data_IF_198184302808
#
_entry.id   IF_198184302808
#
_cell.length_a   1.000
_cell.length_b   1.000
_cell.length_c   1.000
_cell.angle_alpha   90.00
_cell.angle_beta   90.00
_cell.angle_gamma   90.00
#
_symmetry.space_group_name_H-M   'P 1'
#
loop_
_entity.id
_entity.type
_entity.pdbx_description
1 polymer ?
#
# COMPACT_ATOMS: atom_id res chain seq x y z
N UNK A 1 42.54 85.68 -50.41
CA UNK A 1 41.39 85.60 -49.49
C UNK A 1 40.42 84.46 -49.32
N UNK A 2 40.47 83.42 -47.45
CA UNK A 2 40.88 84.26 -46.62
C UNK A 2 40.78 83.08 -45.67
N UNK A 3 41.44 82.14 -44.85
CA UNK A 3 41.00 81.41 -44.22
C UNK A 3 40.48 82.10 -42.59
N UNK A 4 39.17 82.03 -42.56
CA UNK A 4 38.54 82.01 -41.26
C UNK A 4 36.78 82.35 -41.39
N UNK A 5 36.22 81.88 -42.27
CA UNK A 5 35.01 82.30 -42.72
C UNK A 5 34.03 81.62 -42.52
N UNK A 6 34.56 79.92 -42.66
CA UNK A 6 33.69 78.89 -42.96
C UNK A 6 33.26 78.12 -41.47
N UNK A 7 33.59 78.78 -40.14
CA UNK A 7 33.10 78.18 -38.85
C UNK A 7 32.73 78.99 -38.16
N UNK A 8 31.34 79.88 -38.84
CA UNK A 8 30.43 80.16 -37.82
C UNK A 8 29.08 80.29 -38.21
N UNK A 9 28.94 79.41 -38.98
CA UNK A 9 27.12 78.98 -39.70
C UNK A 9 26.99 77.54 -39.96
N UNK A 10 26.35 76.41 -38.44
CA UNK A 10 25.68 75.32 -38.67
C UNK A 10 25.83 74.85 -37.42
N UNK A 11 25.39 75.59 -35.95
CA UNK A 11 24.42 75.30 -34.99
C UNK A 11 23.30 76.06 -34.64
N UNK A 12 22.70 75.41 -34.48
CA UNK A 12 20.94 75.73 -34.37
C UNK A 12 20.03 75.96 -35.66
N UNK A 13 20.04 74.38 -36.13
CA UNK A 13 18.28 74.91 -36.27
C UNK A 13 18.44 72.96 -36.61
N UNK A 14 17.99 72.22 -35.43
CA UNK A 14 17.09 70.92 -35.42
C UNK A 14 15.78 70.71 -35.88
N UNK A 15 16.00 69.81 -37.01
CA UNK A 15 14.54 69.66 -37.77
C UNK A 15 13.51 68.79 -36.73
N UNK A 16 12.24 69.43 -37.04
CA UNK A 16 10.97 68.75 -36.37
C UNK A 16 10.36 67.53 -36.36
N UNK A 17 9.98 67.07 -35.33
CA UNK A 17 9.15 65.58 -35.42
C UNK A 17 8.31 65.56 -34.46
N UNK A 18 6.84 65.42 -35.36
CA UNK A 18 5.96 65.49 -35.19
C UNK A 18 5.05 65.02 -34.03
N UNK A 19 4.39 65.57 -33.36
CA UNK A 19 3.50 65.29 -31.99
C UNK A 19 2.52 64.53 -31.95
N UNK A 20 2.89 63.06 -31.84
CA UNK A 20 1.85 62.00 -31.61
C UNK A 20 1.32 61.63 -29.76
N UNK A 21 0.11 61.47 -30.16
CA UNK A 21 -0.54 61.33 -29.00
C UNK A 21 -0.26 60.38 -27.84
N UNK A 22 0.00 60.67 -26.70
CA UNK A 22 0.31 60.05 -25.77
C UNK A 22 -0.84 59.32 -25.80
N UNK A 23 -0.11 57.96 -25.78
CA UNK A 23 -1.38 56.48 -25.36
C UNK A 23 -1.43 56.50 -24.17
N UNK A 24 -2.67 56.40 -23.48
CA UNK A 24 -2.84 55.86 -22.06
C UNK A 24 -1.99 54.58 -21.78
N UNK A 25 -1.15 54.82 -20.48
CA UNK A 25 -0.53 53.68 -20.07
C UNK A 25 -1.43 52.67 -19.54
N UNK A 26 -1.54 51.81 -20.33
CA UNK A 26 -2.75 50.54 -20.26
C UNK A 26 -2.05 49.76 -18.71
N UNK A 27 -2.67 50.18 -17.70
CA UNK A 27 -2.51 49.62 -15.94
C UNK A 27 -2.74 47.99 -16.77
N UNK A 28 -1.51 47.40 -16.63
CA UNK A 28 -1.39 45.98 -17.07
C UNK A 28 -2.38 45.40 -15.54
N UNK A 29 -3.29 44.73 -16.42
CA UNK A 29 -4.41 44.03 -15.38
C UNK A 29 -2.94 43.04 -14.83
N UNK A 30 -3.16 42.94 -13.17
CA UNK A 30 -2.08 42.18 -12.80
C UNK A 30 -2.79 40.22 -13.47
N UNK A 31 -1.26 39.71 -13.52
CA UNK A 31 -1.30 38.28 -13.75
C UNK A 31 -2.22 37.59 -12.90
N UNK A 32 -3.50 37.03 -13.69
CA UNK A 32 -3.44 36.00 -13.12
C UNK A 32 -2.71 34.76 -12.39
N UNK A 33 -2.44 34.97 -11.56
CA UNK A 33 -1.61 33.89 -11.07
C UNK A 33 -1.99 32.39 -11.66
N UNK A 34 -1.72 31.99 -12.55
CA UNK A 34 -2.05 30.71 -13.05
C UNK A 34 -2.00 29.64 -10.95
N UNK A 35 -2.89 29.34 -11.21
CA UNK A 35 -3.06 28.29 -10.04
C UNK A 35 -1.54 27.33 -10.73
N UNK A 36 -1.24 26.45 -9.70
CA UNK A 36 -0.33 25.74 -9.84
C UNK A 36 -1.14 24.76 -10.59
N UNK A 37 -0.57 23.91 -11.59
CA UNK A 37 -1.21 23.14 -12.00
C UNK A 37 -0.64 21.85 -10.39
N UNK A 38 -2.37 21.14 -10.82
CA UNK A 38 -2.35 20.68 -9.54
C UNK A 38 -1.18 19.44 -9.72
N UNK A 39 -0.38 18.97 -9.21
CA UNK A 39 0.40 17.94 -9.46
C UNK A 39 -0.07 17.12 -9.18
N UNK A 40 0.01 15.72 -10.52
CA UNK A 40 -0.77 15.03 -10.65
C UNK A 40 -0.39 14.03 -9.31
N UNK A 41 -1.30 13.74 -8.42
CA UNK A 41 -1.66 13.06 -7.35
C UNK A 41 -1.72 11.65 -7.78
N UNK A 42 -0.87 11.08 -7.56
CA UNK A 42 -1.24 9.42 -7.84
C UNK A 42 -1.79 8.69 -7.17
N UNK A 43 -2.82 8.33 -7.46
CA UNK A 43 -3.80 6.99 -6.95
C UNK A 43 -3.61 5.62 -7.60
N UNK A 44 -4.24 4.99 -6.72
CA UNK A 44 -4.21 3.35 -6.59
C UNK A 44 -5.24 3.00 -7.97
N UNK A 45 -4.69 2.25 -8.53
CA UNK A 45 -6.30 1.80 -9.89
C UNK A 45 -5.36 0.35 -9.65
N UNK A 46 -6.93 -0.41 -9.82
CA UNK A 46 -6.69 -1.77 -10.33
C UNK A 46 -6.54 -1.98 -11.56
N UNK A 47 -5.38 -3.16 -12.19
CA UNK A 47 -4.99 -3.48 -13.08
C UNK A 47 -6.05 -4.09 -13.95
N UNK A 48 -6.63 -3.83 -15.06
CA UNK A 48 -7.47 -5.03 -15.93
C UNK A 48 -6.92 -6.76 -16.03
N UNK A 49 -6.30 -7.41 -14.91
CA UNK A 49 -6.39 -8.68 -14.83
C UNK A 49 -6.90 -9.36 -14.09
N UNK A 50 -7.68 -10.48 -14.37
CA UNK A 50 -8.07 -11.29 -14.00
C UNK A 50 -7.39 -12.62 -13.38
N UNK A 51 -7.96 -13.09 -12.34
CA UNK A 51 -6.67 -13.98 -11.24
C UNK A 51 -7.17 -14.91 -11.65
N UNK A 52 -7.00 -16.12 -12.69
CA UNK A 52 -7.12 -17.71 -12.66
C UNK A 52 -6.87 -18.69 -12.01
N UNK A 53 -5.90 -18.03 -11.33
CA UNK A 53 -5.01 -19.60 -10.13
C UNK A 53 -6.30 -20.09 -8.93
N UNK A 54 -5.71 -20.56 -8.19
CA UNK A 54 -6.45 -21.63 -6.71
C UNK A 54 -5.97 -21.25 -5.48
N UNK A 55 -4.70 -20.47 -5.85
CA UNK A 55 -3.99 -20.15 -4.66
C UNK A 55 -4.56 -18.74 -3.25
N UNK A 56 -5.23 -18.20 -3.78
CA UNK A 56 -6.05 -17.17 -3.17
C UNK A 56 -7.45 -17.08 -2.84
N UNK A 57 -8.39 -18.35 -3.30
CA UNK A 57 -9.86 -18.39 -3.33
C UNK A 57 -10.60 -17.65 -2.60
N UNK A 58 -9.98 -17.86 -1.02
CA UNK A 58 -10.45 -17.10 0.25
C UNK A 58 -10.68 -15.71 -0.39
N UNK A 59 -9.93 -14.93 -1.12
CA UNK A 59 -9.89 -13.63 -1.22
C UNK A 59 -10.89 -13.36 -2.40
N UNK A 60 -12.01 -12.12 -2.20
CA UNK A 60 -12.25 -11.89 -4.09
C UNK A 60 -12.05 -10.71 -4.09
N UNK A 61 -11.68 -10.59 -5.08
CA UNK A 61 -11.46 -9.49 -5.61
C UNK A 61 -9.81 -9.34 -5.90
N UNK A 62 -9.23 -8.33 -5.91
CA UNK A 62 -7.55 -8.09 -5.90
C UNK A 62 -7.02 -8.99 -6.92
N UNK A 63 -7.73 -8.88 -8.34
CA UNK A 63 -7.22 -10.21 -9.17
C UNK A 63 -5.83 -9.38 -9.49
N UNK A 64 -5.27 -8.45 -9.90
CA UNK A 64 -3.86 -7.94 -10.00
C UNK A 64 -2.58 -8.16 -8.61
N UNK A 65 -3.30 -7.92 -7.51
CA UNK A 65 -2.99 -8.53 -6.40
C UNK A 65 -2.27 -10.40 -5.76
N UNK A 66 -3.29 -10.53 -6.68
CA UNK A 66 -3.08 -12.15 -6.50
C UNK A 66 -2.62 -12.91 -7.92
N UNK A 67 -2.49 -11.95 -8.83
CA UNK A 67 -1.25 -12.48 -10.04
C UNK A 67 -0.13 -11.90 -9.69
N UNK A 68 0.34 -10.40 -9.03
CA UNK A 68 1.49 -10.55 -8.43
C UNK A 68 2.41 -11.55 -6.97
N UNK A 69 1.06 -12.06 -6.40
CA UNK A 69 1.76 -13.12 -5.27
C UNK A 69 2.24 -13.98 -5.94
N UNK A 70 1.09 -14.95 -6.77
CA UNK A 70 1.39 -16.02 -7.85
C UNK A 70 2.28 -15.90 -8.60
N UNK A 71 2.93 -14.92 -8.85
CA UNK A 71 4.16 -15.01 -9.80
C UNK A 71 5.31 -14.80 -8.31
N UNK A 72 5.67 -14.25 -7.69
CA UNK A 72 6.65 -14.20 -6.89
C UNK A 72 6.63 -15.34 -6.39
N UNK A 73 5.32 -16.10 -5.67
CA UNK A 73 5.65 -17.65 -5.73
C UNK A 73 6.57 -18.46 -6.33
N UNK A 74 6.06 -18.43 -7.54
CA UNK A 74 6.44 -19.10 -8.57
C UNK A 74 7.56 -19.06 -9.03
N UNK A 75 8.40 -17.77 -8.83
CA UNK A 75 9.66 -17.05 -9.25
C UNK A 75 11.00 -17.46 -8.03
N UNK A 76 10.09 -17.92 -6.98
CA UNK A 76 10.88 -18.56 -5.86
C UNK A 76 11.15 -19.80 -5.94
N UNK A 77 9.92 -20.53 -6.60
CA UNK A 77 10.49 -21.74 -6.95
C UNK A 77 11.37 -22.18 -8.39
N UNK A 78 11.32 -21.31 -9.18
CA UNK A 78 12.59 -21.00 -10.10
C UNK A 78 13.27 -20.66 -9.52
N UNK A 79 13.94 -19.62 -8.60
CA UNK A 79 15.06 -19.34 -7.91
C UNK A 79 15.84 -20.31 -7.45
N UNK A 80 14.79 -21.40 -6.56
CA UNK A 80 15.56 -22.72 -6.09
C UNK A 80 16.21 -23.39 -6.64
N UNK A 81 15.33 -24.00 -7.56
CA UNK A 81 15.24 -25.07 -8.61
C UNK A 81 17.00 -24.57 -9.80
N UNK A 82 16.68 -23.77 -10.13
CA UNK A 82 18.07 -22.89 -10.63
C UNK A 82 18.88 -22.47 -10.53
N UNK A 83 18.84 -21.78 -9.52
CA UNK A 83 20.25 -20.97 -8.26
C UNK A 83 20.14 -19.50 -9.14
N UNK A 84 19.23 -19.30 -10.35
CA UNK A 84 19.46 -17.94 -10.32
C UNK A 84 18.53 -16.98 -9.76
N UNK A 85 19.00 -15.90 -9.45
CA UNK A 85 18.11 -14.88 -8.43
C UNK A 85 17.19 -14.12 -9.00
N UNK A 86 15.29 -14.75 -9.32
CA UNK A 86 14.65 -14.44 -9.92
C UNK A 86 13.67 -13.93 -8.54
N UNK A 87 13.88 -13.77 -7.53
CA UNK A 87 13.38 -12.95 -6.30
C UNK A 87 12.47 -11.90 -6.85
N UNK A 88 11.16 -11.73 -5.93
CA UNK A 88 10.17 -10.92 -6.13
C UNK A 88 10.20 -10.67 -5.16
N UNK A 89 10.23 -9.66 -4.06
CA UNK A 89 9.68 -9.11 -2.91
C UNK A 89 8.63 -8.71 -3.26
N UNK A 90 7.40 -8.96 -2.16
CA UNK A 90 6.18 -7.84 -2.56
C UNK A 90 6.22 -7.49 -0.87
N UNK A 91 5.31 -6.25 -1.09
CA UNK A 91 5.11 -5.40 0.01
C UNK A 91 3.21 -4.87 -0.10
N UNK A 92 2.65 -5.62 0.67
CA UNK A 92 1.06 -5.16 0.72
C UNK A 92 0.95 -3.83 1.69
N UNK A 93 0.58 -2.83 1.00
CA UNK A 93 0.55 -1.97 1.66
C UNK A 93 -1.32 -1.20 1.90
N UNK A 94 -1.84 -0.82 2.81
CA UNK A 94 -3.02 -0.41 2.80
C UNK A 94 -3.42 0.25 4.32
N UNK A 95 -4.49 0.89 4.42
CA UNK A 95 -5.45 0.81 5.92
C UNK A 95 -6.10 -0.47 6.24
N UNK A 96 -5.99 -0.44 7.55
CA UNK A 96 -6.30 -1.61 8.60
C UNK A 96 -8.09 -2.19 7.51
N UNK A 97 -7.57 -3.64 7.81
CA UNK A 97 -9.29 -4.54 7.31
C UNK A 97 -9.48 -4.71 5.66
N UNK A 98 -8.49 -4.38 4.94
CA UNK A 98 -8.47 -4.76 3.27
C UNK A 98 -8.15 -6.09 2.79
N UNK A 99 -7.93 -6.99 4.04
CA UNK A 99 -7.55 -8.45 3.60
C UNK A 99 -6.06 -8.73 3.53
N UNK A 100 -4.98 -7.40 3.38
CA UNK A 100 -3.90 -7.76 3.29
C UNK A 100 -3.31 -8.89 4.49
N UNK A 101 -3.77 -8.98 5.49
CA UNK A 101 -2.85 -10.32 6.19
C UNK A 101 -3.73 -11.32 5.91
N UNK A 102 -4.85 -11.87 5.07
CA UNK A 102 -5.98 -12.91 4.39
C UNK A 102 -4.94 -12.98 3.01
N UNK A 103 -4.14 -12.31 2.39
CA UNK A 103 -3.61 -12.52 1.55
C UNK A 103 -2.11 -13.15 1.61
N UNK A 104 -1.61 -12.63 3.04
CA UNK A 104 -0.32 -13.32 3.33
C UNK A 104 -0.74 -14.58 3.77
N UNK A 105 -1.67 -14.75 4.57
CA UNK A 105 -2.37 -16.23 5.39
C UNK A 105 -2.37 -17.35 4.05
N UNK A 106 -2.87 -16.90 2.63
CA UNK A 106 -3.10 -17.49 1.77
C UNK A 106 -2.18 -18.08 0.97
N UNK A 107 -0.78 -17.21 0.80
CA UNK A 107 0.31 -17.48 0.34
C UNK A 107 0.70 -18.39 1.30
N UNK A 108 0.85 -18.20 2.30
CA UNK A 108 1.33 -19.20 3.51
C UNK A 108 1.05 -20.54 2.97
N UNK A 109 0.00 -20.55 2.79
CA UNK A 109 -0.65 -22.21 3.05
C UNK A 109 0.06 -23.04 1.71
N UNK A 110 0.18 -22.01 0.62
CA UNK A 110 0.72 -22.54 -0.61
C UNK A 110 2.22 -23.46 -0.17
N UNK A 111 2.55 -22.55 0.40
CA UNK A 111 4.43 -22.93 0.64
C UNK A 111 4.39 -23.83 1.60
N UNK A 112 5.84 -24.86 1.61
CA UNK A 112 5.49 -26.15 2.73
C UNK A 112 5.99 -25.14 3.89
N UNK A 113 5.68 -26.41 5.05
CA UNK A 113 5.91 -25.32 6.59
C UNK A 113 7.60 -25.51 6.98
N UNK A 114 8.13 -26.45 6.72
CA UNK A 114 9.88 -26.50 6.47
C UNK A 114 10.60 -25.42 5.91
N UNK A 115 9.86 -25.03 4.51
CA UNK A 115 10.17 -23.98 3.82
C UNK A 115 10.01 -22.66 3.69
N UNK A 116 8.95 -22.14 4.94
CA UNK A 116 8.59 -20.70 5.23
C UNK A 116 9.11 -20.18 7.00
N UNK A 117 8.99 -19.14 6.78
CA UNK A 117 9.39 -18.85 8.46
C UNK A 117 7.53 -17.34 8.52
N UNK A 118 6.93 -17.61 9.64
CA UNK A 118 5.79 -16.51 9.58
C UNK A 118 5.95 -16.24 10.75
N UNK A 119 5.98 -14.40 10.36
CA UNK A 119 6.46 -13.19 11.51
C UNK A 119 5.92 -12.01 11.44
N UNK A 120 5.13 -11.88 13.33
CA UNK A 120 4.38 -10.53 13.32
C UNK A 120 5.46 -9.53 13.80
N UNK A 121 5.55 -8.64 13.00
CA UNK A 121 6.55 -7.51 12.84
C UNK A 121 6.96 -7.26 14.52
N UNK A 122 5.60 -7.29 15.42
CA UNK A 122 5.49 -6.39 16.58
C UNK A 122 6.24 -7.59 17.65
N UNK A 123 6.39 -8.81 17.26
CA UNK A 123 7.40 -10.21 17.58
C UNK A 123 8.25 -10.73 17.35
N UNK A 124 8.95 -9.91 16.33
CA UNK A 124 9.97 -10.54 16.08
C UNK A 124 11.53 -9.45 16.31
N UNK A 125 12.97 -10.43 16.65
CA UNK A 125 14.35 -9.90 16.78
C UNK A 125 15.12 -9.99 15.90
N UNK A 126 15.88 -9.10 15.84
CA UNK A 126 16.96 -9.18 14.45
C UNK A 126 18.21 -11.20 14.74
N UNK A 127 17.60 -11.20 16.43
CA UNK A 127 18.57 -12.35 16.37
C UNK A 127 17.91 -13.64 16.40
N UNK A 128 16.23 -13.41 16.48
CA UNK A 128 15.63 -14.95 16.49
C UNK A 128 15.56 -14.94 14.72
N UNK A 129 15.33 -13.87 14.10
CA UNK A 129 14.95 -14.03 13.09
C UNK A 129 16.24 -14.76 11.71
N UNK A 130 17.45 -14.19 12.42
CA UNK A 130 18.83 -14.56 11.88
C UNK A 130 19.01 -15.78 12.54
N UNK A 131 19.04 -16.27 13.12
CA UNK A 131 18.95 -17.67 14.10
C UNK A 131 18.32 -18.78 13.46
N UNK A 132 16.73 -18.25 13.40
CA UNK A 132 15.49 -18.98 12.39
C UNK A 132 16.35 -19.23 11.09
N UNK A 133 16.84 -18.41 10.48
CA UNK A 133 17.22 -18.60 8.98
C UNK A 133 18.80 -19.38 8.97
N UNK A 134 19.71 -19.27 9.71
CA UNK A 134 20.89 -19.99 9.80
C UNK A 134 20.34 -21.66 9.94
N UNK A 135 19.86 -21.70 10.70
CA UNK A 135 19.44 -22.95 11.49
C UNK A 135 18.72 -23.64 10.57
N UNK A 136 18.00 -23.25 9.11
CA UNK A 136 17.22 -23.65 8.14
C UNK A 136 17.85 -22.72 7.12
N UNK A 137 18.63 -23.10 6.17
CA UNK A 137 18.86 -22.18 5.14
C UNK A 137 18.33 -22.96 4.05
N UNK A 138 17.72 -23.97 3.75
CA UNK A 138 16.33 -24.54 3.12
C UNK A 138 14.91 -23.02 2.87
N UNK A 139 14.97 -22.17 4.01
CA UNK A 139 13.93 -21.62 3.72
C UNK A 139 13.80 -21.32 2.34
N UNK A 140 12.28 -20.73 1.97
CA UNK A 140 12.44 -20.23 0.71
C UNK A 140 11.35 -18.75 0.87
N UNK A 141 10.95 -18.81 2.03
CA UNK A 141 9.87 -17.72 2.42
C UNK A 141 10.00 -17.48 3.65
N UNK A 142 10.16 -15.89 3.79
CA UNK A 142 9.98 -14.80 4.92
C UNK A 142 8.81 -13.92 5.09
N UNK A 143 7.65 -14.78 5.64
CA UNK A 143 5.85 -14.10 5.45
C UNK A 143 6.00 -12.92 6.69
N UNK A 144 5.91 -11.58 6.58
CA UNK A 144 6.21 -10.63 7.75
C UNK A 144 4.41 -9.66 8.00
N UNK A 145 4.26 -10.29 8.70
CA UNK A 145 2.67 -9.64 8.71
C UNK A 145 2.94 -8.24 9.33
N UNK A 146 2.33 -6.89 9.49
CA UNK A 146 2.63 -6.06 10.48
C UNK A 146 3.90 -5.44 10.17
N UNK A 147 4.83 -5.22 8.88
CA UNK A 147 5.83 -4.78 8.94
C UNK A 147 6.39 -3.63 9.34
N UNK A 148 5.20 -2.56 9.44
CA UNK A 148 5.19 -1.06 10.08
C UNK A 148 5.19 -1.15 11.69
N UNK A 149 5.65 -2.62 12.30
CA UNK A 149 5.64 -2.26 13.62
C UNK A 149 6.85 -3.15 14.14
N UNK A 150 7.58 -3.31 13.03
CA UNK A 150 9.09 -3.76 13.54
C UNK A 150 10.22 -3.01 13.90
N UNK A 151 11.14 -3.17 14.77
CA UNK A 151 11.89 -2.16 15.03
C UNK A 151 12.89 -2.11 14.12
N UNK A 152 13.07 -0.79 14.51
CA UNK A 152 14.35 -0.60 13.15
C UNK A 152 15.80 -1.33 13.14
N UNK A 153 15.74 -1.79 14.13
CA UNK A 153 17.39 -3.17 14.61
C UNK A 153 17.20 -4.33 13.84
N UNK A 154 15.67 -4.38 13.26
CA UNK A 154 15.70 -6.16 12.64
C UNK A 154 15.54 -5.63 11.30
N UNK A 155 15.13 -4.86 10.37
CA UNK A 155 15.02 -4.79 9.57
C UNK A 155 16.53 -5.14 8.78
N UNK A 156 17.95 -4.87 9.40
CA UNK A 156 19.14 -4.86 8.46
C UNK A 156 19.11 -6.73 8.46
N UNK A 157 18.45 -7.52 8.87
CA UNK A 157 18.32 -8.68 8.49
C UNK A 157 17.89 -9.06 7.22
N UNK A 158 16.62 -8.58 7.33
CA UNK A 158 15.88 -8.22 5.95
C UNK A 158 16.57 -7.25 4.55
N UNK A 159 17.41 -6.53 4.82
CA UNK A 159 18.12 -6.20 4.35
C UNK A 159 18.90 -6.52 3.48
N UNK A 160 19.66 -7.20 4.17
CA UNK A 160 20.70 -8.38 3.72
C UNK A 160 20.10 -9.16 2.96
N UNK A 161 19.13 -9.85 3.52
CA UNK A 161 18.70 -11.03 2.88
C UNK A 161 18.36 -10.60 1.74
N UNK A 162 17.26 -9.53 1.13
CA UNK A 162 16.85 -9.28 0.05
C UNK A 162 17.65 -8.74 -0.87
N UNK A 163 18.72 -8.29 -0.16
CA UNK A 163 19.52 -7.84 -1.29
C UNK A 163 20.87 -8.85 -1.61
N UNK A 164 21.02 -9.81 -1.22
CA UNK A 164 22.31 -10.93 -1.46
C UNK A 164 21.92 -12.38 -0.90
N UNK A 165 20.68 -12.19 -0.30
CA UNK A 165 20.60 -13.47 0.55
C UNK A 165 21.47 -13.78 1.51
N UNK A 166 22.70 -12.71 1.72
CA UNK A 166 24.03 -13.54 2.64
C UNK A 166 23.27 -12.65 4.17
N UNK A 167 23.36 -14.01 5.08
CA UNK A 167 22.95 -14.32 6.65
C UNK A 167 24.55 -14.27 7.00
N UNK A 168 25.10 -13.44 7.74
CA UNK A 168 26.55 -13.37 8.46
C UNK A 168 26.29 -13.11 10.23
N UNK A 169 26.73 -13.52 10.56
CA UNK A 169 27.12 -13.55 12.18
C UNK A 169 28.78 -13.72 12.72
N UNK A 170 29.18 -12.55 13.42
CA UNK A 170 30.35 -12.57 13.86
C UNK A 170 29.97 -11.91 15.29
N UNK A 171 30.35 -13.44 16.27
CA UNK A 171 29.67 -12.89 17.71
C UNK A 171 30.91 -13.99 18.60
N UNK A 172 31.63 -13.68 19.91
CA UNK A 172 32.60 -14.26 20.28
C UNK A 172 32.47 -15.75 20.38
N UNK A 173 30.84 -16.54 20.35
CA UNK A 173 31.25 -17.75 19.95
C UNK A 173 30.11 -18.25 18.93
N UNK A 174 30.19 -17.26 17.86
CA UNK A 174 29.55 -17.76 16.61
C UNK A 174 30.02 -17.11 15.45
N UNK A 175 30.08 -18.08 14.78
CA UNK A 175 30.66 -17.65 13.12
C UNK A 175 29.80 -18.23 12.45
N UNK A 176 28.89 -17.65 11.51
CA UNK A 176 28.33 -18.36 10.20
C UNK A 176 28.24 -17.25 9.38
N UNK A 177 28.16 -18.05 8.02
CA UNK A 177 28.35 -17.01 7.00
C UNK A 177 27.32 -17.85 6.01
N UNK A 178 26.29 -17.46 5.64
CA UNK A 178 25.36 -18.33 4.58
C UNK A 178 24.53 -17.81 4.10
N UNK A 179 24.47 -18.29 3.01
CA UNK A 179 23.74 -17.68 1.46
C UNK A 179 22.05 -18.64 1.14
N UNK A 180 21.30 -17.04 1.94
CA UNK A 180 19.73 -18.34 1.50
C UNK A 180 18.96 -17.15 0.95
N UNK A 181 18.71 -17.68 -0.06
CA UNK A 181 17.66 -17.06 -1.43
C UNK A 181 16.42 -17.16 -0.72
N UNK A 182 15.72 -16.06 0.12
CA UNK A 182 14.18 -16.52 0.41
C UNK A 182 13.71 -15.15 -0.16
N UNK A 183 12.41 -15.21 -0.61
CA UNK A 183 11.77 -14.03 -0.72
C UNK A 183 10.79 -13.48 0.36
N UNK A 184 10.53 -12.10 0.47
CA UNK A 184 9.97 -11.88 1.23
C UNK A 184 8.47 -11.27 0.90
N UNK A 185 7.36 -12.38 1.78
CA UNK A 185 6.12 -11.26 1.36
C UNK A 185 5.71 -10.53 2.65
N UNK A 186 5.39 -9.39 2.49
CA UNK A 186 4.65 -8.47 3.60
C UNK A 186 4.07 -7.79 3.93
N UNK A 187 3.04 -7.44 4.96
CA UNK A 187 1.88 -6.77 4.94
C UNK A 187 2.40 -5.47 5.48
N UNK A 188 1.95 -3.93 5.56
CA UNK A 188 1.86 -2.46 6.18
C UNK A 188 0.79 -1.75 5.92
N UNK A 189 0.09 -1.48 7.39
CA UNK A 189 -0.60 -0.72 7.72
C UNK A 189 -0.40 0.97 7.05
N UNK A 190 0.93 1.54 7.31
CA UNK A 190 1.91 2.49 7.53
C UNK A 190 3.22 2.43 6.82
N UNK A 191 2.70 3.46 5.50
CA UNK A 191 4.27 2.95 4.65
C UNK A 191 5.13 3.94 5.46
N UNK A 192 4.82 5.38 6.25
CA UNK A 192 6.06 6.02 6.58
C UNK A 192 6.75 5.96 7.64
N UNK A 193 6.51 4.08 8.40
CA UNK A 193 7.08 3.45 9.47
C UNK A 193 8.19 2.96 8.74
N UNK A 194 8.07 2.70 7.54
CA UNK A 194 9.28 2.05 7.02
C UNK A 194 10.71 2.62 6.65
N UNK A 195 11.43 2.22 6.69
CA UNK A 195 12.75 3.29 6.04
C UNK A 195 12.73 2.74 4.64
N UNK A 196 13.25 4.08 3.97
CA UNK A 196 12.97 3.90 2.23
C UNK A 196 13.67 2.56 1.67
N UNK A 197 15.14 2.12 2.06
CA UNK A 197 16.14 1.48 1.90
C UNK A 197 15.39 0.17 2.09
N UNK A 198 14.22 -0.03 2.90
CA UNK A 198 13.49 -1.11 2.85
C UNK A 198 12.54 -1.61 1.58
N UNK A 199 12.23 -0.09 1.49
CA UNK A 199 10.80 -0.07 0.27
C UNK A 199 11.34 -0.31 -0.58
N UNK A 200 12.34 0.46 -1.10
CA UNK A 200 13.36 0.04 -2.28
C UNK A 200 13.27 -1.46 -2.73
N UNK A 201 13.41 -2.08 -1.86
CA UNK A 201 13.61 -3.55 -2.06
C UNK A 201 12.22 -4.68 -2.59
N UNK A 202 11.16 -3.65 -2.31
CA UNK A 202 9.72 -4.15 -2.15
C UNK A 202 9.25 -4.06 -3.89
N UNK A 203 9.01 -4.68 -4.26
CA UNK A 203 7.06 -4.35 -5.36
C UNK A 203 6.27 -3.92 -4.51
N UNK A 204 6.24 -2.43 -3.80
CA UNK A 204 4.89 -2.21 -3.26
C UNK A 204 3.53 -2.34 -4.00
N UNK A 205 2.67 -2.88 -3.22
CA UNK A 205 1.23 -2.97 -4.24
C UNK A 205 0.99 -2.28 -2.96
N UNK A 206 -0.08 -1.38 -3.29
CA UNK A 206 -1.35 -0.31 -2.40
C UNK A 206 -2.63 -0.81 -2.25
N UNK A 207 -3.14 -1.83 -1.61
CA UNK A 207 -4.65 -2.20 -1.16
C UNK A 207 -5.59 -1.07 -0.88
N UNK A 208 -6.12 -0.45 -1.46
CA UNK A 208 -7.29 0.07 -1.45
C UNK A 208 -8.10 0.04 -0.67
N UNK A 209 -8.80 1.22 0.06
CA UNK A 209 -10.46 0.31 0.62
C UNK A 209 -11.58 0.14 -0.60
N UNK A 210 -12.21 -0.86 -0.23
CA UNK A 210 -13.13 -1.40 -0.68
C UNK A 210 -13.84 -0.19 -1.52
N UNK A 211 -14.09 -0.83 -2.99
CA UNK A 211 -15.57 0.63 -2.96
C UNK A 211 -16.81 -0.09 -2.45
N UNK A 212 -18.03 0.25 -2.69
CA UNK A 212 -19.12 -0.46 -2.86
C UNK A 212 -19.46 -1.81 -3.09
N UNK A 213 -19.32 -1.51 -4.37
CA UNK A 213 -19.56 -2.80 -5.18
C UNK A 213 -18.48 -3.88 -4.82
N UNK A 214 -17.62 -3.99 -4.44
CA UNK A 214 -16.42 -4.87 -3.93
C UNK A 214 -17.05 -5.05 -2.63
N UNK A 215 -17.02 -3.99 -1.87
CA UNK A 215 -17.31 -4.30 -0.13
C UNK A 215 -18.45 -5.15 -0.15
N UNK A 216 -19.61 -5.05 -0.62
CA UNK A 216 -21.39 -5.94 -0.64
C UNK A 216 -20.54 -7.21 -1.60
N UNK A 217 -19.89 -7.30 -2.42
CA UNK A 217 -19.57 -8.83 -2.85
C UNK A 217 -18.69 -9.32 -2.09
N UNK A 218 -17.48 -9.01 -1.36
CA UNK A 218 -16.72 -9.29 -0.55
C UNK A 218 -17.96 -9.82 0.80
N UNK A 219 -18.32 -9.17 1.41
CA UNK A 219 -19.77 -9.20 2.09
C UNK A 219 -20.44 -10.11 2.72
N UNK A 220 -20.55 -10.06 1.64
CA UNK A 220 -22.52 -11.22 1.13
C UNK A 220 -21.57 -12.57 1.08
N UNK A 221 -20.32 -12.85 0.59
CA UNK A 221 -19.24 -14.08 0.54
C UNK A 221 -19.43 -14.64 1.57
N UNK A 222 -18.39 -13.90 2.55
CA UNK A 222 -18.53 -13.73 4.29
C UNK A 222 -19.89 -14.61 4.76
N UNK A 223 -20.60 -13.45 4.77
CA UNK A 223 -21.89 -13.62 5.60
C UNK A 223 -22.73 -15.28 5.17
N UNK A 224 -22.61 -15.35 4.09
CA UNK A 224 -22.88 -16.68 3.41
C UNK A 224 -21.81 -18.16 3.80
N UNK A 225 -21.00 -18.18 3.34
CA UNK A 225 -19.73 -18.79 3.37
C UNK A 225 -19.43 -18.80 5.44
N UNK A 226 -19.30 -17.90 5.75
CA UNK A 226 -18.87 -18.06 7.52
C UNK A 226 -20.25 -17.43 7.89
N UNK A 227 -20.88 -17.24 8.08
CA UNK A 227 -22.25 -16.91 8.81
C UNK A 227 -23.42 -17.88 8.39
N UNK A 228 -23.05 -18.49 7.42
CA UNK A 228 -24.42 -19.66 6.67
C UNK A 228 -25.77 -18.97 6.46
N UNK A 229 -25.69 -17.73 5.84
CA UNK A 229 -26.91 -16.93 5.83
C UNK A 229 -27.27 -17.27 4.26
N UNK A 230 -28.15 -17.07 3.72
CA UNK A 230 -29.30 -17.22 2.63
C UNK A 230 -28.39 -15.83 1.62
N UNK A 231 -28.66 -16.43 0.32
CA UNK A 231 -27.86 -15.58 -0.23
C UNK A 231 -28.54 -13.94 -0.09
N UNK A 232 -30.12 -13.29 -0.32
CA UNK A 232 -30.93 -12.66 -0.74
C UNK A 232 -30.08 -11.80 0.83
N UNK A 233 -30.55 -12.49 2.09
CA UNK A 233 -30.05 -11.80 3.34
C UNK A 233 -28.52 -11.12 3.69
N UNK A 234 -27.79 -12.06 2.94
CA UNK A 234 -26.22 -11.82 2.96
C UNK A 234 -26.04 -10.86 1.92
N UNK A 235 -26.86 -10.07 0.97
CA UNK A 235 -26.82 -9.22 0.07
C UNK A 235 -27.51 -8.12 0.81
N UNK A 236 -28.24 -8.34 1.49
CA UNK A 236 -29.05 -7.19 2.05
C UNK A 236 -28.36 -6.62 3.41
N UNK A 237 -27.80 -7.04 4.16
CA UNK A 237 -26.78 -7.11 5.20
C UNK A 237 -25.54 -6.45 5.03
N UNK A 238 -25.09 -6.84 3.79
CA UNK A 238 -23.50 -6.34 3.19
C UNK A 238 -23.91 -4.76 2.75
N UNK A 239 -24.85 -4.69 1.84
CA UNK A 239 -25.31 -3.22 1.56
C UNK A 239 -25.93 -2.14 2.86
N UNK A 240 -26.42 -3.20 3.96
CA UNK A 240 -26.76 -1.88 5.07
C UNK A 240 -25.30 -2.05 5.71
N UNK A 241 -24.27 -2.94 5.78
CA UNK A 241 -23.12 -2.39 6.17
C UNK A 241 -22.53 -1.50 5.92
N UNK A 242 -22.72 -1.18 4.54
CA UNK A 242 -21.71 -0.36 3.70
C UNK A 242 -22.75 1.16 4.00
N UNK A 243 -24.18 1.06 3.73
CA UNK A 243 -24.73 2.37 4.05
C UNK A 243 -24.40 3.04 5.11
N UNK A 244 -24.42 1.95 6.90
CA UNK A 244 -23.95 2.63 7.84
C UNK A 244 -22.90 2.70 8.17
N UNK A 245 -21.96 3.01 7.35
CA UNK A 245 -20.53 3.46 7.45
C UNK A 245 -19.22 2.18 7.36
N UNK A 246 -19.55 1.08 7.96
CA UNK A 246 -18.85 0.42 7.88
C UNK A 246 -18.15 -0.29 6.60
N UNK A 247 -17.02 -0.28 6.76
CA UNK A 247 -15.95 -0.35 5.59
C UNK A 247 -14.84 -1.69 5.45
N UNK A 248 -15.08 -2.00 6.96
CA UNK A 248 -14.23 -3.02 7.17
C UNK A 248 -14.87 -4.56 6.74
N UNK A 249 -13.93 -5.64 6.28
CA UNK A 249 -14.58 -6.98 6.78
C UNK A 249 -13.89 -7.75 7.76
N UNK A 250 -13.38 -7.16 8.74
CA UNK A 250 -13.90 -7.36 9.35
C UNK A 250 -15.01 -7.08 11.04
N UNK A 251 -15.87 -6.15 10.35
CA UNK A 251 -16.87 -6.01 10.80
C UNK A 251 -18.20 -6.81 10.56
N UNK A 252 -17.97 -6.98 9.13
CA UNK A 252 -18.86 -7.94 8.25
C UNK A 252 -18.18 -9.76 9.15
N UNK A 253 -17.33 -10.10 9.08
CA UNK A 253 -17.00 -11.59 10.42
C UNK A 253 -17.86 -11.43 11.75
N UNK A 254 -17.70 -10.06 12.12
CA UNK A 254 -18.31 -9.98 13.40
C UNK A 254 -19.63 -10.61 13.33
N UNK A 255 -20.41 -10.12 12.64
CA UNK A 255 -21.71 -9.81 12.07
C UNK A 255 -22.05 -11.81 11.86
N UNK A 256 -21.32 -12.07 10.50
CA UNK A 256 -21.16 -13.79 10.38
C UNK A 256 -21.38 -14.83 11.80
N UNK A 257 -20.45 -14.29 12.49
CA UNK A 257 -19.65 -15.14 13.45
C UNK A 257 -20.80 -15.29 14.47
N UNK A 258 -21.72 -14.05 14.74
CA UNK A 258 -22.59 -13.76 15.83
C UNK A 258 -24.20 -14.76 15.31
N UNK A 259 -24.08 -14.25 13.94
CA UNK A 259 -25.51 -14.97 13.05
C UNK A 259 -25.51 -16.72 13.05
N UNK A 260 -24.94 -17.13 13.20
CA UNK A 260 -24.95 -18.35 13.04
C UNK A 260 -26.22 -19.12 12.64
N UNK A 261 -26.20 -19.02 10.69
CA UNK A 261 -27.12 -19.43 9.89
C UNK A 261 -28.39 -18.61 10.35
N UNK A 262 -28.59 -17.64 11.41
CA UNK A 262 -29.86 -16.98 11.52
C UNK A 262 -29.57 -15.11 11.08
N UNK A 263 -30.31 -15.19 9.86
CA UNK A 263 -30.49 -13.53 9.86
C UNK A 263 -31.13 -12.43 10.28
N UNK A 264 -32.20 -13.11 11.38
CA UNK A 264 -32.38 -12.23 12.65
C UNK A 264 -31.27 -11.84 13.34
N UNK A 265 -30.49 -12.84 14.23
CA UNK A 265 -29.20 -12.70 14.81
C UNK A 265 -28.62 -11.89 14.03
N UNK A 266 -28.01 -12.00 12.78
CA UNK A 266 -27.00 -11.01 12.04
C UNK A 266 -27.63 -9.81 11.69
N UNK A 267 -29.08 -9.21 11.74
CA UNK A 267 -29.56 -7.81 11.74
C UNK A 267 -29.64 -7.46 13.17
N UNK A 268 -29.89 -8.16 13.70
CA UNK A 268 -29.86 -7.64 15.49
C UNK A 268 -28.80 -7.45 15.78
N UNK A 269 -27.70 -8.03 15.27
CA UNK A 269 -25.63 -7.33 15.76
C UNK A 269 -25.52 -6.06 15.10
N UNK A 270 -26.37 -6.03 13.66
CA UNK A 270 -25.83 -5.18 12.80
C UNK A 270 -26.33 -3.56 13.57
N UNK A 271 -27.66 -3.75 13.83
CA UNK A 271 -28.11 -2.81 14.99
C UNK A 271 -26.99 -2.63 16.36
N UNK A 272 -26.91 -3.30 17.15
CA UNK A 272 -26.45 -3.15 18.12
C UNK A 272 -24.83 -2.26 17.33
N UNK A 273 -24.04 -3.05 16.88
CA UNK A 273 -22.95 -2.56 15.92
C UNK A 273 -23.81 -0.78 16.06
N UNK A 274 -24.77 -0.66 15.28
CA UNK A 274 -24.79 0.83 14.62
C UNK A 274 -25.07 1.84 15.95
N UNK A 275 -25.12 1.22 17.07
CA UNK A 275 -25.52 1.98 18.77
C UNK A 275 -24.40 2.41 19.16
N UNK A 276 -23.78 1.35 19.28
CA UNK A 276 -22.75 1.31 20.10
C UNK A 276 -21.45 1.53 19.51
N UNK A 277 -20.95 0.97 18.50
CA UNK A 277 -19.25 0.79 17.62
C UNK A 277 -19.42 2.21 16.60
N UNK A 278 -18.38 2.87 16.67
CA UNK A 278 -18.15 4.37 15.55
C UNK A 278 -18.12 3.56 14.13
N UNK A 279 -18.70 3.86 13.22
CA UNK A 279 -17.80 3.50 12.01
C UNK A 279 -16.02 3.71 11.64
N UNK A 280 -16.27 2.66 10.80
CA UNK A 280 -14.62 2.40 10.99
C UNK A 280 -13.50 3.76 10.36
N UNK A 281 -14.39 4.66 9.42
CA UNK A 281 -13.73 5.71 9.11
C UNK A 281 -13.60 6.87 9.93
N UNK A 282 -14.86 6.66 11.27
CA UNK A 282 -14.69 7.44 12.52
C UNK A 282 -14.00 7.42 13.39
N UNK A 283 -13.67 6.27 13.31
CA UNK A 283 -12.35 6.14 14.54
C UNK A 283 -10.59 5.98 13.07
N UNK A 284 -10.84 6.19 12.62
CA UNK A 284 -9.92 6.29 11.77
C UNK A 284 -9.39 7.79 11.56
N UNK A 285 -10.27 8.09 11.85
CA UNK A 285 -9.88 9.84 12.00
C UNK A 285 -9.17 10.25 13.41
N UNK A 286 -7.99 10.24 13.12
CA UNK A 286 -7.58 10.58 14.53
C UNK A 286 -8.34 11.53 15.48
N UNK A 287 -8.67 10.85 16.72
CA UNK A 287 -9.48 11.98 17.30
C UNK A 287 -11.52 11.80 17.78
N UNK A 288 -11.43 10.55 17.52
CA UNK A 288 -12.97 10.07 17.95
C UNK A 288 -13.10 10.34 19.77
N UNK A 289 -13.61 11.08 20.06
CA UNK A 289 -14.05 11.33 21.30
C UNK A 289 -15.30 11.32 21.50
N UNK A 290 -16.20 10.06 21.90
CA UNK A 290 -17.69 10.07 21.94
C UNK A 290 -17.99 11.70 22.60
N UNK A 291 -18.66 12.57 22.01
CA UNK A 291 -19.10 13.62 22.43
C UNK A 291 -20.11 13.00 24.01
N UNK A 292 -20.19 13.57 24.95
CA UNK A 292 -20.94 13.34 25.87
C UNK A 292 -22.52 14.26 25.57
#
# INVERSE_FOLDING_TARGET
MGILDFLRRKRDEGPSVSAQPTTPVQRRAPAQRAQPAAEPVWRPSKAPVTYTGSNFRMVEGLDDVKHVLEVAIRNQYETRVTGEDRRIHVLLAGPPGVSKSLLLIEAEKEIPEDRRVFVLGSQVSKAGLRERLLSNPNIDFVLVDELDKMSKEDYDVLLSLMETGRIAVLKHRMQADARIYATVLATANYLERIPVELLDRFWLLYVESYDSSDFVRVASRILRERGGLPEGDAEAISAECWRRGYRSIRDVARIANYAKGDPERAWEMLRIMSARTPPTELVRSRGYRPRR
#
